data_IF_448818580015
#
_entry.id   IF_448818580015
#
_cell.length_a   1.000
_cell.length_b   1.000
_cell.length_c   1.000
_cell.angle_alpha   90.00
_cell.angle_beta   90.00
_cell.angle_gamma   90.00
#
_symmetry.space_group_name_H-M   'P 1'
#
loop_
_entity.id
_entity.type
_entity.pdbx_description
1 polymer ?
#
# COMPACT_ATOMS: atom_id res chain seq x y z
N UNK A 1 -7.79 -0.67 2.33
CA UNK A 1 -7.96 -1.76 3.58
C UNK A 1 -7.03 -2.63 2.33
N UNK A 2 -5.68 -3.08 3.31
CA UNK A 2 -4.68 -4.21 3.29
C UNK A 2 -5.50 -5.70 2.66
N UNK A 3 -5.37 -6.27 1.45
CA UNK A 3 -6.15 -7.31 1.17
C UNK A 3 -6.09 -8.51 2.50
N UNK A 4 -4.92 -8.29 3.42
CA UNK A 4 -4.65 -9.11 4.67
C UNK A 4 -6.21 -8.74 5.70
N UNK A 5 -6.53 -7.68 5.97
CA UNK A 5 -7.96 -6.82 6.49
C UNK A 5 -9.03 -7.17 5.96
N UNK A 6 -9.09 -7.92 4.70
CA UNK A 6 -10.79 -8.35 3.94
C UNK A 6 -10.05 -9.31 4.21
N UNK A 7 -9.23 -10.67 4.08
CA UNK A 7 -9.16 -12.08 4.58
C UNK A 7 -9.76 -11.95 6.03
N UNK A 8 -9.13 -11.20 7.08
CA UNK A 8 -9.89 -11.41 8.64
C UNK A 8 -10.93 -11.18 8.43
N UNK A 9 -11.41 -10.31 8.12
CA UNK A 9 -12.67 -9.74 7.88
C UNK A 9 -13.80 -10.84 7.57
N UNK A 10 -13.32 -11.76 6.82
CA UNK A 10 -14.30 -12.65 5.86
C UNK A 10 -14.00 -14.11 6.91
N UNK A 11 -12.94 -14.29 7.61
CA UNK A 11 -12.95 -15.39 8.13
C UNK A 11 -13.79 -15.14 9.48
N UNK A 12 -13.44 -14.23 10.34
CA UNK A 12 -14.06 -13.47 11.65
C UNK A 12 -16.05 -14.06 11.17
N UNK A 13 -16.14 -13.01 9.97
CA UNK A 13 -18.07 -13.23 9.88
C UNK A 13 -18.37 -14.82 9.50
N UNK A 14 -17.31 -15.53 8.79
CA UNK A 14 -17.38 -17.45 8.76
C UNK A 14 -17.57 -18.11 9.97
N UNK A 15 -16.54 -18.04 10.75
CA UNK A 15 -16.59 -18.44 12.25
C UNK A 15 -17.94 -17.84 12.94
N UNK A 16 -18.20 -16.58 12.95
CA UNK A 16 -19.13 -16.60 13.59
C UNK A 16 -20.56 -17.01 13.33
N UNK A 17 -21.06 -17.10 12.02
CA UNK A 17 -22.09 -18.02 11.72
C UNK A 17 -21.85 -19.46 11.73
N UNK A 18 -20.83 -20.01 11.44
CA UNK A 18 -20.55 -21.32 12.01
C UNK A 18 -20.80 -21.36 13.50
N UNK A 19 -20.66 -20.57 14.71
CA UNK A 19 -20.95 -21.05 16.09
C UNK A 19 -22.65 -20.66 16.01
N UNK A 20 -22.89 -19.35 15.13
CA UNK A 20 -24.40 -19.59 15.32
C UNK A 20 -25.40 -20.15 14.89
N UNK A 21 -25.24 -21.30 13.79
CA UNK A 21 -25.70 -21.92 13.14
C UNK A 21 -25.79 -23.47 13.00
N UNK A 22 -24.45 -23.77 13.47
CA UNK A 22 -24.05 -25.60 14.00
C UNK A 22 -24.44 -25.61 15.11
N UNK A 23 -25.39 -26.68 15.47
CA UNK A 23 -25.64 -26.87 16.77
C UNK A 23 -25.11 -27.74 17.49
N UNK A 24 -24.28 -28.75 16.99
CA UNK A 24 -23.03 -29.39 17.55
C UNK A 24 -21.98 -28.88 17.96
N UNK A 25 -21.80 -26.92 17.60
CA UNK A 25 -20.93 -26.80 18.33
C UNK A 25 -21.06 -25.71 19.56
N UNK A 26 -20.38 -26.53 20.81
CA UNK A 26 -20.97 -25.73 21.76
C UNK A 26 -20.28 -24.52 22.05
N UNK A 27 -20.84 -23.85 23.16
CA UNK A 27 -20.46 -22.12 23.57
C UNK A 27 -18.81 -22.01 24.18
N UNK A 28 -18.40 -23.16 24.57
CA UNK A 28 -17.17 -23.46 24.89
C UNK A 28 -15.98 -23.44 23.35
N UNK A 29 -16.75 -24.01 22.35
CA UNK A 29 -16.09 -24.38 21.53
C UNK A 29 -15.96 -22.99 20.77
N UNK A 30 -17.21 -22.21 20.57
CA UNK A 30 -16.83 -20.80 20.21
C UNK A 30 -15.96 -20.16 20.90
N UNK A 31 -16.33 -19.91 21.78
CA UNK A 31 -15.32 -18.86 22.49
C UNK A 31 -14.08 -19.11 22.61
N UNK A 32 -13.58 -20.39 22.26
CA UNK A 32 -12.30 -20.52 22.28
C UNK A 32 -11.69 -20.68 21.11
N UNK A 33 -12.37 -20.80 19.73
CA UNK A 33 -12.40 -20.55 18.32
C UNK A 33 -12.15 -18.69 17.99
N UNK A 34 -13.21 -17.77 18.90
CA UNK A 34 -13.15 -16.31 18.71
C UNK A 34 -11.62 -15.99 19.22
N UNK A 35 -11.49 -16.60 20.68
CA UNK A 35 -10.06 -16.43 21.42
C UNK A 35 -8.88 -16.49 20.48
N UNK A 36 -8.85 -17.76 19.83
CA UNK A 36 -7.72 -17.61 18.98
C UNK A 36 -7.76 -17.09 18.07
N UNK A 37 -8.65 -16.51 17.17
CA UNK A 37 -8.98 -15.88 16.14
C UNK A 37 -8.52 -14.11 16.34
N UNK A 38 -8.92 -14.01 17.12
CA UNK A 38 -8.52 -12.66 18.10
C UNK A 38 -7.38 -12.46 18.47
N UNK A 39 -6.45 -13.76 19.16
CA UNK A 39 -4.78 -14.07 19.57
C UNK A 39 -4.26 -14.36 18.21
N UNK A 40 -4.83 -14.91 17.41
CA UNK A 40 -3.82 -14.88 16.09
C UNK A 40 -3.72 -13.51 15.49
N UNK A 41 -4.80 -13.07 14.98
CA UNK A 41 -4.48 -11.12 14.88
C UNK A 41 -3.98 -10.45 15.55
N UNK A 42 -3.54 -10.42 17.15
CA UNK A 42 -2.57 -10.04 17.61
C UNK A 42 -1.51 -10.60 17.47
N UNK A 43 -1.04 -11.57 17.34
CA UNK A 43 0.41 -12.23 17.09
C UNK A 43 0.88 -11.62 15.43
N UNK A 44 0.09 -11.82 14.74
CA UNK A 44 0.39 -11.20 13.22
C UNK A 44 0.46 -9.65 13.50
N UNK A 45 -0.29 -9.06 13.61
CA UNK A 45 -0.37 -7.59 13.68
C UNK A 45 1.12 -7.08 14.57
N UNK A 46 1.13 -8.08 15.77
CA UNK A 46 2.36 -7.77 16.62
C UNK A 46 3.99 -8.20 15.81
N UNK A 47 3.92 -9.11 14.95
CA UNK A 47 4.95 -9.55 14.28
C UNK A 47 4.97 -8.81 12.91
N UNK A 48 3.95 -8.01 12.55
CA UNK A 48 4.39 -6.99 11.36
C UNK A 48 4.54 -6.14 11.83
N UNK A 49 4.05 -5.65 12.77
CA UNK A 49 5.01 -4.13 13.73
C UNK A 49 6.37 -4.52 13.88
N UNK A 50 7.08 -6.06 14.48
CA UNK A 50 8.24 -5.75 15.00
C UNK A 50 9.27 -5.95 14.22
N UNK A 51 9.04 -6.92 12.89
CA UNK A 51 10.07 -7.32 11.94
C UNK A 51 9.68 -6.09 10.47
N UNK A 52 10.35 -4.98 10.86
CA UNK A 52 10.76 -3.97 9.67
C UNK A 52 10.75 -4.35 8.31
N UNK A 53 11.69 -5.77 8.48
CA UNK A 53 12.09 -6.72 7.30
C UNK A 53 10.78 -7.62 6.70
N UNK A 54 9.79 -7.68 7.30
CA UNK A 54 8.34 -7.98 6.69
C UNK A 54 7.81 -6.53 5.67
N UNK A 55 7.94 -5.60 6.79
CA UNK A 55 7.54 -4.12 6.06
C UNK A 55 8.46 -4.18 4.47
N UNK A 56 9.75 -4.43 4.65
CA UNK A 56 10.32 -4.30 3.55
C UNK A 56 10.14 -5.24 2.29
N UNK A 57 9.32 -6.40 2.51
CA UNK A 57 8.84 -7.36 1.33
C UNK A 57 7.29 -7.04 1.16
N UNK A 58 6.74 -6.39 1.90
CA UNK A 58 5.13 -5.87 1.44
C UNK A 58 5.33 -4.40 1.06
N UNK A 59 6.36 -3.34 1.10
CA UNK A 59 6.96 -2.18 1.41
C UNK A 59 7.54 -2.09 -0.25
N UNK A 60 7.18 -1.95 -1.42
CA UNK A 60 7.95 -1.37 -2.27
C UNK A 60 7.58 0.08 -1.75
N UNK A 61 9.08 0.91 -1.35
CA UNK A 61 9.49 2.12 -1.13
C UNK A 61 8.74 3.29 -2.87
N UNK A 62 8.06 4.15 -2.21
CA UNK A 62 7.55 4.87 -3.15
C UNK A 62 8.59 5.75 -3.94
N UNK A 63 8.78 5.03 -5.22
CA UNK A 63 9.69 5.39 -6.58
C UNK A 63 9.40 6.18 -7.34
N UNK A 64 10.41 7.02 -7.69
CA UNK A 64 10.10 8.45 -8.52
C UNK A 64 10.00 8.03 -10.02
N UNK A 65 8.52 8.47 -10.60
CA UNK A 65 8.64 7.96 -12.04
C UNK A 65 8.58 8.67 -12.83
N UNK A 66 8.53 9.92 -12.67
CA UNK A 66 8.99 11.40 -13.57
C UNK A 66 9.49 12.47 -12.57
N UNK A 67 10.39 12.88 -13.23
CA UNK A 67 10.65 14.46 -12.08
C UNK A 67 10.91 15.43 -12.86
N UNK A 68 11.02 16.52 -12.68
CA UNK A 68 11.66 18.23 -13.12
C UNK A 68 10.90 17.91 -15.13
N UNK A 69 9.67 17.75 -15.29
CA UNK A 69 9.17 17.39 -16.89
C UNK A 69 9.86 15.82 -17.45
N UNK A 70 10.71 15.26 -16.88
CA UNK A 70 11.32 14.01 -18.07
C UNK A 70 10.66 12.70 -17.01
N UNK A 71 10.67 11.84 -18.14
CA UNK A 71 10.05 10.24 -17.34
C UNK A 71 11.59 9.21 -16.83
N UNK A 72 11.51 9.18 -16.19
CA UNK A 72 12.42 8.09 -15.61
C UNK A 72 12.61 6.75 -16.16
N UNK A 73 13.04 6.18 -17.03
CA UNK A 73 12.83 5.02 -17.81
C UNK A 73 13.45 4.18 -17.53
N UNK A 74 14.33 4.51 -15.98
CA UNK A 74 15.27 3.39 -15.53
C UNK A 74 14.06 2.69 -14.26
N UNK A 75 13.66 3.49 -13.92
CA UNK A 75 12.28 3.61 -12.36
C UNK A 75 11.50 3.36 -13.32
N UNK A 76 10.61 3.22 -14.05
CA UNK A 76 9.93 2.92 -15.15
C UNK A 76 9.69 1.24 -15.38
N UNK A 77 11.17 0.58 -16.05
CA UNK A 77 11.57 0.00 -16.45
C UNK A 77 11.78 -1.68 -14.88
N UNK A 78 11.86 -0.68 -13.70
CA UNK A 78 12.26 -1.62 -12.73
C UNK A 78 10.66 -1.97 -12.01
N UNK A 79 9.66 -0.87 -11.98
CA UNK A 79 8.00 -0.80 -11.61
C UNK A 79 7.11 -1.49 -12.60
N UNK A 80 7.89 -1.77 -13.82
CA UNK A 80 7.21 -2.30 -14.54
C UNK A 80 5.61 -1.49 -15.37
N UNK A 81 5.98 0.05 -15.31
CA UNK A 81 5.28 1.11 -15.58
C UNK A 81 5.46 1.47 -16.82
N UNK A 82 4.03 1.63 -17.25
CA UNK A 82 4.09 2.29 -18.88
C UNK A 82 4.21 4.16 -19.49
N UNK A 83 4.37 4.19 -19.94
CA UNK A 83 3.79 5.74 -20.46
C UNK A 83 2.88 5.92 -20.22
N UNK A 84 2.05 5.36 -21.01
CA UNK A 84 0.47 5.27 -20.88
C UNK A 84 -0.64 5.44 -19.47
N UNK A 85 0.50 4.85 -18.46
CA UNK A 85 -0.17 4.94 -17.33
C UNK A 85 -0.18 5.84 -16.31
N UNK A 86 1.34 6.59 -16.55
CA UNK A 86 1.78 8.31 -16.68
C UNK A 86 0.79 9.03 -17.08
N UNK A 87 0.41 9.02 -18.47
CA UNK A 87 0.09 10.05 -19.07
C UNK A 87 -1.69 10.01 -18.65
N UNK A 88 -1.98 9.11 -18.55
CA UNK A 88 -3.55 8.51 -17.83
C UNK A 88 -3.66 8.91 -16.01
N UNK A 89 -2.68 9.39 -15.37
CA UNK A 89 -2.34 9.71 -14.00
C UNK A 89 -2.38 11.51 -14.18
N UNK A 90 -1.94 11.86 -15.09
CA UNK A 90 -2.00 13.04 -15.53
C UNK A 90 -3.09 13.81 -15.82
N UNK A 91 -3.87 12.92 -16.92
CA UNK A 91 -5.32 13.05 -17.25
C UNK A 91 -6.42 13.10 -15.98
N UNK A 92 -5.85 12.17 -15.38
CA UNK A 92 -6.98 12.09 -13.89
C UNK A 92 -7.11 13.49 -13.00
N UNK A 93 -5.79 14.09 -12.97
CA UNK A 93 -5.58 15.22 -12.21
C UNK A 93 -5.67 16.35 -13.05
N UNK A 94 -6.34 16.25 -14.69
CA UNK A 94 -6.43 17.62 -15.43
C UNK A 94 -5.00 18.62 -15.56
N UNK A 95 -3.92 17.35 -15.65
CA UNK A 95 -2.59 17.93 -16.69
C UNK A 95 -2.55 17.44 -17.89
N UNK A 96 -2.34 18.79 -18.47
CA UNK A 96 -2.49 17.95 -20.24
C UNK A 96 -0.57 17.75 -20.42
N UNK A 97 0.13 18.06 -19.84
CA UNK A 97 1.61 17.54 -19.46
C UNK A 97 2.51 16.96 -18.40
N UNK A 98 3.84 16.83 -18.91
CA UNK A 98 4.65 16.48 -17.59
C UNK A 98 5.07 17.72 -17.22
N UNK A 99 5.06 18.74 -17.96
CA UNK A 99 5.76 20.21 -17.92
C UNK A 99 5.10 21.07 -16.78
N UNK A 100 3.38 20.46 -16.96
CA UNK A 100 3.24 21.36 -15.78
C UNK A 100 2.99 20.75 -14.18
N UNK A 101 3.86 19.38 -13.99
CA UNK A 101 4.17 18.63 -12.65
C UNK A 101 5.85 18.82 -12.76
N UNK A 102 5.92 18.73 -11.18
CA UNK A 102 7.16 18.58 -10.66
C UNK A 102 7.87 17.52 -10.66
N UNK A 103 6.47 16.21 -9.99
CA UNK A 103 6.70 15.07 -10.10
C UNK A 103 6.23 13.36 -10.16
N UNK A 104 5.85 13.18 -10.77
CA UNK A 104 4.94 11.98 -10.55
C UNK A 104 5.84 10.39 -9.70
N UNK A 105 5.05 10.05 -8.94
CA UNK A 105 5.76 9.21 -7.92
C UNK A 105 4.69 8.09 -7.99
N UNK A 106 5.00 6.47 -8.00
CA UNK A 106 4.41 4.86 -7.66
C UNK A 106 4.52 5.10 -6.13
N UNK A 107 3.44 4.71 -5.65
CA UNK A 107 3.25 4.36 -4.24
C UNK A 107 3.00 3.25 -4.19
N UNK A 108 3.44 3.12 -2.42
CA UNK A 108 3.63 1.65 -2.13
C UNK A 108 2.41 0.60 -2.74
N UNK A 109 0.92 0.80 -2.79
CA UNK A 109 0.21 0.94 -3.19
C UNK A 109 -0.57 0.70 -4.67
N UNK A 110 0.62 1.15 -5.20
CA UNK A 110 0.51 0.86 -6.74
C UNK A 110 -0.08 2.06 -7.58
N UNK A 111 -0.42 3.10 -6.72
CA UNK A 111 -1.04 4.21 -7.33
C UNK A 111 -0.11 5.31 -7.62
N UNK A 112 -0.72 6.16 -9.25
CA UNK A 112 0.76 7.45 -9.15
C UNK A 112 -0.24 8.32 -8.68
N UNK A 113 1.00 9.08 -7.61
CA UNK A 113 0.48 10.61 -6.73
C UNK A 113 1.12 11.23 -8.14
N UNK A 114 0.51 12.73 -8.67
CA UNK A 114 1.05 13.77 -9.51
C UNK A 114 1.08 14.62 -8.32
N UNK A 115 2.38 15.41 -8.40
CA UNK A 115 2.91 16.63 -7.61
C UNK A 115 2.89 17.94 -8.72
N UNK A 116 2.07 18.81 -8.14
CA UNK A 116 2.26 19.79 -9.42
C UNK A 116 3.89 20.71 -9.18
N UNK A 117 3.65 20.99 -7.94
CA UNK A 117 4.28 22.06 -7.26
C UNK A 117 4.97 21.53 -5.55
N UNK A 118 6.41 21.43 -5.97
CA UNK A 118 7.30 20.98 -4.52
C UNK A 118 7.61 22.11 -3.73
N UNK A 119 7.05 22.43 -3.10
CA UNK A 119 7.45 24.25 -2.09
C UNK A 119 8.48 24.09 -1.07
N UNK A 120 8.65 22.77 -0.88
CA UNK A 120 9.88 22.39 0.42
C UNK A 120 10.34 21.17 -0.55
N UNK A 121 11.37 21.29 -0.77
CA UNK A 121 12.41 20.35 -1.39
C UNK A 121 12.63 19.35 0.40
N UNK A 122 12.85 20.06 1.14
CA UNK A 122 13.73 19.05 2.28
C UNK A 122 12.45 18.65 3.42
N UNK A 123 11.06 18.85 2.71
CA UNK A 123 9.93 18.39 4.04
C UNK A 123 10.39 16.92 3.45
N UNK A 124 10.03 16.24 4.72
CA UNK A 124 10.26 14.68 4.82
C UNK A 124 9.50 13.45 3.63
N UNK A 125 8.63 14.15 2.90
CA UNK A 125 7.48 13.91 2.25
C UNK A 125 8.32 13.51 1.12
N UNK A 126 8.64 14.76 0.76
CA UNK A 126 10.06 14.92 -0.87
C UNK A 126 11.26 14.53 -0.24
N UNK A 127 12.11 14.20 0.44
CA UNK A 127 13.26 13.79 0.83
C UNK A 127 13.40 12.63 0.48
N UNK A 128 12.28 11.86 0.87
CA UNK A 128 12.52 10.31 0.89
C UNK A 128 11.91 10.25 -0.57
N UNK A 129 11.68 10.67 -1.64
CA UNK A 129 11.59 10.54 -3.06
C UNK A 129 13.15 11.11 -3.55
N UNK A 130 13.66 11.88 -3.57
CA UNK A 130 14.65 12.60 -4.11
C UNK A 130 15.92 11.80 -3.79
N UNK A 131 15.86 11.05 -2.63
CA UNK A 131 17.19 10.34 -1.82
C UNK A 131 18.31 10.89 -1.74
N UNK A 132 19.46 10.70 -0.82
CA UNK A 132 20.43 11.73 -0.69
C UNK A 132 21.70 11.38 -1.46
N UNK A 133 21.69 10.57 -2.91
CA UNK A 133 22.90 10.99 -4.10
C UNK A 133 21.83 10.63 -5.32
N UNK A 134 21.35 11.95 -5.71
CA UNK A 134 21.62 12.01 -7.39
C UNK A 134 21.90 13.80 -7.66
#
# INVERSE_FOLDING_TARGET
MNAFDLIVTIAVGSTFATVILNKNVTLSEGVLAFTLLVFLQYVITYLSARNKRISQLDNSAPTLIAYNGELLSKNMLSERIDEDEVWAALRKKVYSSLAETDAVVLETDGSLTVIKQIKDPQAPAVKVLLGPER
#
